data_IF_577575183346
#
_entry.id   IF_577575183346
#
_cell.length_a   1.000
_cell.length_b   1.000
_cell.length_c   1.000
_cell.angle_alpha   90.00
_cell.angle_beta   90.00
_cell.angle_gamma   90.00
#
_symmetry.space_group_name_H-M   'P 1'
#
loop_
_entity.id
_entity.type
_entity.pdbx_description
1 polymer ?
#
# COMPACT_ATOMS: atom_id res chain seq x y z
N UNK A 1 9.24 -6.24 -8.22
CA UNK A 1 10.98 -5.04 -8.35
C UNK A 1 11.25 -5.38 -6.98
N UNK A 2 12.26 -5.90 -6.22
CA UNK A 2 12.69 -6.17 -4.82
C UNK A 2 13.20 -4.24 -4.36
N UNK A 3 13.99 -3.57 -5.35
CA UNK A 3 14.04 -2.18 -5.02
C UNK A 3 12.96 -1.25 -5.60
N UNK A 4 11.84 -1.42 -5.46
CA UNK A 4 10.51 -0.26 -5.82
C UNK A 4 10.96 0.69 -4.84
N UNK A 5 11.13 0.30 -3.55
CA UNK A 5 11.12 1.53 -2.52
C UNK A 5 11.89 2.43 -2.98
N UNK A 6 13.48 2.14 -3.24
CA UNK A 6 14.88 3.44 -4.03
C UNK A 6 14.00 3.58 -4.83
N UNK A 7 13.79 2.95 -6.24
CA UNK A 7 13.11 3.78 -7.53
C UNK A 7 12.14 4.59 -6.76
N UNK A 8 11.18 4.58 -6.20
CA UNK A 8 10.23 5.44 -5.33
C UNK A 8 10.93 6.76 -4.91
N UNK A 9 11.87 6.46 -3.92
CA UNK A 9 12.78 7.49 -3.63
C UNK A 9 12.93 8.58 -4.66
N UNK A 10 14.01 7.83 -5.35
CA UNK A 10 14.48 8.74 -7.02
C UNK A 10 13.45 9.16 -7.37
N UNK A 11 12.37 9.07 -7.69
CA UNK A 11 11.22 9.36 -8.81
C UNK A 11 11.08 10.60 -7.88
N UNK A 12 10.09 10.45 -6.28
CA UNK A 12 9.73 12.01 -5.34
C UNK A 12 10.97 12.74 -5.47
N UNK A 13 12.32 12.39 -5.66
CA UNK A 13 12.90 14.00 -5.20
C UNK A 13 13.66 14.15 -6.70
N UNK A 14 12.96 14.19 -7.78
CA UNK A 14 12.88 15.11 -8.49
C UNK A 14 12.85 16.16 -8.99
N UNK A 15 13.32 16.85 -8.89
CA UNK A 15 12.49 18.44 -9.27
C UNK A 15 11.75 18.82 -10.47
N UNK A 16 10.49 19.17 -9.98
CA UNK A 16 9.29 19.73 -10.67
C UNK A 16 8.56 18.18 -10.51
N UNK A 17 8.24 17.27 -9.77
CA UNK A 17 7.57 16.27 -9.48
C UNK A 17 6.96 17.35 -8.94
N UNK A 18 5.04 16.65 -9.32
CA UNK A 18 4.16 17.37 -8.86
C UNK A 18 3.25 16.16 -8.03
N UNK A 19 2.91 16.15 -6.82
CA UNK A 19 2.44 15.58 -6.01
C UNK A 19 1.08 15.18 -6.57
N UNK A 20 0.42 13.62 -6.92
CA UNK A 20 -0.49 13.21 -7.19
C UNK A 20 -0.92 12.40 -6.44
N UNK A 21 -2.17 11.69 -5.64
CA UNK A 21 -2.95 10.32 -5.14
C UNK A 21 -2.38 9.36 -6.09
N UNK A 22 -1.07 8.23 -5.47
CA UNK A 22 -1.04 6.88 -5.82
C UNK A 22 -1.81 5.93 -5.48
N UNK A 23 -2.34 5.12 -6.63
CA UNK A 23 -3.20 3.66 -6.61
C UNK A 23 -2.76 2.78 -6.27
N UNK A 24 -2.47 1.98 -5.37
CA UNK A 24 -2.17 0.96 -5.29
C UNK A 24 -2.82 -0.20 -5.14
N UNK A 25 -3.46 -1.40 -5.69
CA UNK A 25 -4.14 -2.58 -5.32
C UNK A 25 -5.20 -2.57 -6.62
N UNK A 26 -4.60 -1.66 -7.84
CA UNK A 26 -5.48 -1.63 -8.71
C UNK A 26 -6.13 -2.84 -9.79
N UNK A 27 -5.11 -3.38 -10.39
CA UNK A 27 -4.90 -4.61 -11.00
C UNK A 27 -4.74 -6.06 -10.15
N UNK A 28 -3.83 -5.75 -9.02
CA UNK A 28 -3.11 -7.05 -8.16
C UNK A 28 -3.18 -6.40 -6.78
N UNK A 29 -3.26 -7.74 -6.19
CA UNK A 29 -3.23 -7.26 -4.74
C UNK A 29 -1.43 -6.92 -4.33
N UNK A 30 -1.48 -5.47 -3.47
CA UNK A 30 -0.45 -5.70 -2.71
C UNK A 30 0.21 -5.74 -1.78
N UNK A 31 0.01 -7.07 -1.44
CA UNK A 31 0.00 -7.88 0.29
C UNK A 31 0.20 -9.41 -0.26
N UNK A 32 0.73 -9.42 -1.56
CA UNK A 32 0.62 -10.64 -1.99
C UNK A 32 1.98 -11.91 -1.08
N UNK A 33 2.21 -13.20 -1.22
CA UNK A 33 2.64 -14.06 -0.36
C UNK A 33 4.02 -13.93 -0.07
N UNK A 34 4.50 -13.34 -0.95
CA UNK A 34 6.18 -13.13 -0.81
C UNK A 34 6.18 -11.66 -0.08
N UNK A 35 5.06 -11.25 0.21
CA UNK A 35 5.58 -9.70 1.01
C UNK A 35 6.05 -10.37 2.62
N UNK A 36 5.27 -11.41 3.05
CA UNK A 36 5.45 -11.82 4.20
C UNK A 36 7.17 -11.87 4.21
N UNK A 37 8.05 -12.32 3.56
CA UNK A 37 9.34 -12.02 3.54
C UNK A 37 10.12 -10.63 3.25
N UNK A 38 9.51 -10.24 1.94
CA UNK A 38 10.29 -9.03 1.20
C UNK A 38 10.15 -7.90 1.78
N UNK A 39 8.58 -7.62 2.24
CA UNK A 39 8.47 -6.49 2.91
C UNK A 39 8.36 -5.20 1.84
N UNK A 40 8.20 -5.38 0.67
CA UNK A 40 8.32 -4.40 -0.57
C UNK A 40 7.15 -3.41 0.03
N UNK A 41 5.82 -3.89 -0.02
CA UNK A 41 4.89 -2.82 0.64
C UNK A 41 5.11 -2.07 1.35
N UNK A 42 5.91 -2.74 2.14
CA UNK A 42 5.74 -1.69 3.72
C UNK A 42 6.90 -0.78 3.33
N UNK A 43 8.23 -0.99 2.88
CA UNK A 43 9.21 -0.31 1.86
C UNK A 43 8.58 0.98 1.36
N UNK A 44 7.65 0.41 0.46
CA UNK A 44 7.27 1.85 -0.05
C UNK A 44 6.21 2.65 0.56
N UNK A 45 6.02 2.32 1.38
CA UNK A 45 4.70 2.90 2.64
C UNK A 45 5.64 3.66 3.50
N UNK A 46 7.16 3.13 3.57
CA UNK A 46 7.95 4.20 4.44
C UNK A 46 8.15 5.46 3.56
N UNK A 47 8.54 4.90 2.15
CA UNK A 47 8.77 6.14 1.40
C UNK A 47 8.21 7.35 1.20
N UNK A 48 6.75 6.60 1.30
CA UNK A 48 5.62 7.30 1.04
C UNK A 48 5.44 8.55 2.34
N UNK A 49 5.33 8.17 3.44
CA UNK A 49 5.35 8.38 4.68
C UNK A 49 6.01 9.79 5.07
N UNK A 50 7.76 9.66 4.47
CA UNK A 50 8.27 10.47 4.62
C UNK A 50 8.59 11.19 3.50
N UNK A 51 7.85 11.54 2.35
CA UNK A 51 7.36 11.88 1.83
C UNK A 51 5.99 12.82 1.61
N UNK A 52 5.76 12.82 2.49
CA UNK A 52 4.07 13.44 2.97
C UNK A 52 3.40 13.00 1.37
N UNK A 53 3.52 11.92 1.30
CA UNK A 53 2.78 11.42 -0.39
C UNK A 53 1.31 10.58 -0.13
N UNK A 54 0.67 11.00 -0.65
CA UNK A 54 -0.88 10.70 -0.90
C UNK A 54 -1.18 9.47 -1.63
N UNK A 55 -1.89 8.22 -0.61
CA UNK A 55 -1.29 6.94 -1.66
C UNK A 55 -2.93 6.46 -0.71
N UNK A 56 -3.98 5.64 -1.96
CA UNK A 56 -4.51 5.06 -1.44
C UNK A 56 -4.92 3.26 -1.89
N UNK A 57 -4.90 2.41 -1.19
CA UNK A 57 -4.40 0.87 -1.29
C UNK A 57 -5.87 0.70 -1.07
N UNK A 58 -6.16 -0.33 -1.91
CA UNK A 58 -6.87 -1.60 -2.43
C UNK A 58 -6.56 -3.18 -1.86
N UNK A 59 -7.09 -3.57 -1.13
CA UNK A 59 -6.26 -4.93 -0.86
C UNK A 59 -8.37 -5.96 -0.19
N UNK A 60 -7.38 -7.05 -0.26
CA UNK A 60 -8.19 -8.30 0.03
C UNK A 60 -7.65 -9.10 1.14
N UNK A 61 -6.39 -8.91 1.49
CA UNK A 61 -5.68 -9.41 2.78
C UNK A 61 -5.78 -8.74 3.58
N UNK A 62 -5.47 -9.65 4.82
CA UNK A 62 -5.32 -9.12 6.32
C UNK A 62 -4.32 -8.72 6.95
N UNK A 63 -2.75 -8.63 5.93
CA UNK A 63 -2.15 -8.63 6.25
C UNK A 63 -1.51 -6.74 6.10
N UNK A 64 -1.94 -6.26 5.58
CA UNK A 64 -2.56 -4.77 5.64
C UNK A 64 -2.23 -4.10 6.69
N UNK A 65 -2.64 -4.64 7.84
CA UNK A 65 -2.44 -4.63 9.60
C UNK A 65 -0.97 -4.78 10.22
N UNK A 66 -0.37 -5.63 9.51
CA UNK A 66 1.11 -5.27 9.64
C UNK A 66 1.37 -4.02 9.54
N UNK A 67 1.22 -2.87 8.94
CA UNK A 67 1.51 -1.40 8.11
C UNK A 67 0.93 -0.68 9.17
N UNK A 68 0.10 -1.20 10.02
CA UNK A 68 -0.52 0.43 11.22
C UNK A 68 -0.04 1.18 11.39
N UNK A 69 1.21 0.79 11.69
CA UNK A 69 2.20 1.52 12.49
C UNK A 69 2.91 2.80 11.65
N UNK A 70 1.99 2.89 10.63
CA UNK A 70 2.89 3.74 9.03
C UNK A 70 1.44 4.18 8.49
N UNK A 71 0.49 3.71 8.59
CA UNK A 71 -1.08 3.85 8.10
C UNK A 71 -1.46 4.76 9.22
N UNK A 72 -1.45 4.43 10.32
CA UNK A 72 -2.35 4.90 11.39
C UNK A 72 -2.05 6.76 10.99
N UNK A 73 -0.18 6.95 11.17
CA UNK A 73 -0.06 8.16 11.42
C UNK A 73 -0.02 8.78 9.70
N UNK A 74 -0.21 8.38 8.88
CA UNK A 74 -0.61 9.00 7.73
C UNK A 74 -2.09 9.05 7.53
N UNK A 75 -3.42 8.74 7.82
CA UNK A 75 -4.44 8.49 8.12
C UNK A 75 -4.36 9.29 9.12
N UNK A 76 -4.00 10.05 9.98
CA UNK A 76 -4.04 10.95 10.84
C UNK A 76 -4.27 12.51 10.27
N UNK A 77 -3.37 12.65 8.78
CA UNK A 77 -2.79 13.59 8.41
C UNK A 77 -3.58 13.41 7.05
N UNK A 78 -4.86 12.95 6.80
CA UNK A 78 -5.46 12.55 5.66
C UNK A 78 -4.64 12.06 4.36
N UNK A 79 -3.55 11.59 4.93
CA UNK A 79 -2.19 11.06 3.47
C UNK A 79 -2.87 9.51 2.99
N UNK A 80 -3.90 8.67 3.78
CA UNK A 80 -4.02 7.48 3.06
C UNK A 80 -5.35 7.33 3.32
N UNK A 81 -5.89 6.07 1.92
CA UNK A 81 -7.34 5.71 2.31
C UNK A 81 -6.57 4.14 2.12
N UNK A 82 -7.51 3.26 2.80
CA UNK A 82 -7.48 1.68 2.68
C UNK A 82 -8.75 1.29 2.40
N UNK A 83 -9.18 1.12 0.84
CA UNK A 83 -10.18 0.19 1.10
C UNK A 83 -10.12 -1.41 0.90
N UNK A 84 -11.00 -2.25 1.48
CA UNK A 84 -11.24 -3.11 1.52
C UNK A 84 -12.33 -4.20 0.55
N UNK A 85 -10.91 -5.37 -0.63
CA UNK A 85 -11.85 -5.57 -1.47
C UNK A 85 -13.13 -6.74 -0.38
N UNK A 86 -14.50 -6.37 -0.55
CA UNK A 86 -15.25 -7.81 -0.21
C UNK A 86 -15.93 -8.30 -1.35
N UNK A 87 -15.47 -9.69 -1.73
CA UNK A 87 -15.94 -10.40 -2.89
C UNK A 87 -17.50 -11.20 -2.50
N UNK A 88 -17.42 -11.33 -1.53
CA UNK A 88 -18.54 -12.35 -1.12
C UNK A 88 -18.65 -12.28 0.56
N UNK A 89 -20.13 -11.62 1.31
CA UNK A 89 -20.59 -12.04 2.74
C UNK A 89 -20.88 -13.69 2.68
N UNK A 90 -20.81 -14.01 2.13
CA UNK A 90 -20.52 -15.84 2.38
C UNK A 90 -19.06 -16.41 2.38
N UNK A 91 -19.13 -16.71 4.07
CA UNK A 91 -18.04 -17.58 4.52
C UNK A 91 -17.21 -18.37 4.15
N UNK A 92 -18.01 -18.90 3.59
CA UNK A 92 -17.56 -20.72 2.87
C UNK A 92 -17.47 -20.04 1.43
N UNK A 93 -18.32 -19.48 0.76
CA UNK A 93 -18.16 -19.24 -0.53
C UNK A 93 -16.61 -18.44 -0.97
N UNK A 94 -16.01 -17.69 0.10
CA UNK A 94 -14.72 -16.95 -0.07
C UNK A 94 -14.01 -17.64 0.27
N UNK A 95 -13.94 -18.62 0.49
CA UNK A 95 -13.39 -20.14 1.16
C UNK A 95 -12.51 -20.77 -0.02
N UNK A 96 -13.74 -21.08 -0.91
CA UNK A 96 -13.61 -21.73 -2.32
C UNK A 96 -13.07 -20.91 -3.21
N UNK A 97 -13.09 -19.80 -3.62
CA UNK A 97 -12.72 -18.94 -4.47
C UNK A 97 -10.90 -18.23 -4.05
#
# INVERSE_FOLDING_TARGET
KPNAAALLRDTLSRPGYRPKPIAIGTNTDPYQPIEKSEKIMRQILEVLAEADHPVTIVTKSAMVMRDLDILAPMAARNLVHVGISVTTLDRRLARLM
#
